data_IF_708849812118
#
_entry.id   IF_708849812118
#
_cell.length_a   1.000
_cell.length_b   1.000
_cell.length_c   1.000
_cell.angle_alpha   90.00
_cell.angle_beta   90.00
_cell.angle_gamma   90.00
#
_symmetry.space_group_name_H-M   'P 1'
#
loop_
_entity.id
_entity.type
_entity.pdbx_description
1 polymer ?
#
# COMPACT_ATOMS: atom_id res chain seq x y z
N UNK A 1 29.82 5.92 -23.98
CA UNK A 1 29.41 6.43 -22.90
C UNK A 1 27.89 5.86 -22.09
N UNK A 2 27.72 4.46 -21.69
CA UNK A 2 26.57 3.70 -22.40
C UNK A 2 26.25 2.76 -20.88
N UNK A 3 27.43 2.50 -20.27
CA UNK A 3 26.94 1.62 -19.42
C UNK A 3 26.23 1.64 -17.99
N UNK A 4 26.47 3.21 -17.67
CA UNK A 4 25.64 3.32 -16.19
C UNK A 4 23.72 2.85 -16.87
N UNK A 5 23.60 2.92 -17.69
CA UNK A 5 22.11 2.51 -17.74
C UNK A 5 21.38 1.79 -17.61
N UNK A 6 22.28 0.40 -18.46
CA UNK A 6 21.59 -0.91 -18.39
C UNK A 6 22.40 -1.51 -17.15
N UNK A 7 23.23 -1.11 -16.34
CA UNK A 7 23.58 -1.71 -14.41
C UNK A 7 22.29 -1.08 -14.20
N UNK A 8 21.47 -0.09 -14.38
CA UNK A 8 20.12 0.13 -13.73
C UNK A 8 19.38 -0.70 -14.01
N UNK A 9 18.50 -0.34 -15.03
CA UNK A 9 17.40 -1.75 -15.68
C UNK A 9 17.70 -3.07 -15.06
N UNK A 10 19.33 -3.49 -15.24
CA UNK A 10 19.29 -4.96 -14.65
C UNK A 10 19.25 -5.08 -13.25
N UNK A 11 19.81 -3.99 -11.99
CA UNK A 11 19.54 -3.83 -11.11
C UNK A 11 17.86 -4.16 -10.36
N UNK A 12 17.39 -3.60 -11.43
CA UNK A 12 15.51 -3.15 -11.02
C UNK A 12 14.85 -4.24 -11.00
N UNK A 13 15.63 -5.02 -12.22
CA UNK A 13 14.68 -6.13 -12.40
C UNK A 13 14.86 -7.51 -11.24
N UNK A 14 15.41 -7.11 -10.56
CA UNK A 14 16.08 -7.78 -9.10
C UNK A 14 15.36 -7.47 -7.92
N UNK A 15 14.86 -5.90 -7.61
CA UNK A 15 14.33 -5.76 -6.35
C UNK A 15 13.21 -6.23 -6.21
N UNK A 16 12.41 -6.37 -4.89
CA UNK A 16 11.08 -6.91 -5.17
C UNK A 16 11.36 -5.56 -3.71
N UNK A 17 10.33 -4.87 -4.08
CA UNK A 17 9.95 -3.61 -3.39
C UNK A 17 8.44 -4.11 -2.31
N UNK A 18 8.47 -3.37 -1.26
CA UNK A 18 7.74 -3.72 -0.16
C UNK A 18 7.07 -2.42 0.52
N UNK A 19 6.27 -2.54 1.19
CA UNK A 19 5.15 -1.53 1.67
C UNK A 19 4.01 -2.08 2.55
N UNK A 20 3.57 -0.67 3.49
CA UNK A 20 2.33 -1.00 4.36
C UNK A 20 1.27 0.12 3.59
N UNK A 21 0.18 0.11 3.27
CA UNK A 21 -0.92 0.58 2.97
C UNK A 21 -2.15 0.60 4.17
N UNK A 22 -2.81 1.66 4.42
CA UNK A 22 -3.90 2.15 4.82
C UNK A 22 -4.92 2.23 4.02
N UNK A 23 -6.05 1.95 3.80
CA UNK A 23 -6.84 1.32 3.28
C UNK A 23 -8.06 2.10 4.09
N UNK A 24 -8.29 3.24 3.97
CA UNK A 24 -9.89 3.54 4.35
C UNK A 24 -11.32 3.32 3.94
N UNK A 25 -12.08 3.01 4.44
CA UNK A 25 -13.47 2.22 3.90
C UNK A 25 -14.70 3.59 3.58
N UNK A 26 -14.34 4.30 4.55
CA UNK A 26 -14.87 5.95 4.58
C UNK A 26 -13.76 7.07 4.76
N UNK A 27 -12.80 6.83 3.79
CA UNK A 27 -11.93 8.18 3.30
C UNK A 27 -10.90 8.39 2.20
N UNK A 28 -12.19 8.40 1.25
CA UNK A 28 -12.28 9.48 0.30
C UNK A 28 -12.19 11.02 0.39
N UNK A 29 -10.99 11.53 0.62
CA UNK A 29 -11.43 12.80 0.33
C UNK A 29 -11.74 13.38 -0.74
N UNK A 30 -12.64 13.18 -0.95
CA UNK A 30 -13.55 13.60 -2.28
C UNK A 30 -14.31 14.68 -1.52
N UNK A 31 -13.59 15.84 -2.47
CA UNK A 31 -14.46 17.12 -1.98
C UNK A 31 -15.35 16.76 -2.77
N UNK A 32 -16.63 16.65 -1.87
CA UNK A 32 -17.66 16.72 -3.35
C UNK A 32 -18.57 18.10 -3.15
N UNK A 33 -18.81 18.72 -4.29
CA UNK A 33 -19.04 19.86 -4.94
C UNK A 33 -20.84 19.61 -4.16
N UNK A 34 -21.36 20.37 -3.54
CA UNK A 34 -22.81 20.52 -3.12
C UNK A 34 -23.65 22.30 -3.41
N UNK A 35 -24.43 22.04 -4.38
CA UNK A 35 -25.48 23.51 -4.40
C UNK A 35 -26.29 23.71 -3.41
N UNK A 36 -26.24 24.99 -2.65
CA UNK A 36 -27.43 25.04 -1.82
C UNK A 36 -28.20 26.78 -1.63
N UNK A 37 -28.85 26.93 -1.50
CA UNK A 37 -29.75 28.05 -1.39
C UNK A 37 -29.09 28.65 -0.37
N UNK A 38 -28.66 30.02 0.04
CA UNK A 38 -28.16 31.00 0.96
C UNK A 38 -29.22 30.67 2.48
N UNK A 39 -28.27 30.26 3.76
CA UNK A 39 -29.16 30.06 4.78
C UNK A 39 -29.35 28.40 5.12
N UNK A 40 -29.18 27.47 3.72
CA UNK A 40 -29.34 26.12 3.86
C UNK A 40 -28.82 24.72 3.85
N UNK A 41 -27.40 25.33 4.91
CA UNK A 41 -26.30 24.92 4.66
C UNK A 41 -26.15 23.82 5.40
N UNK A 42 -27.36 23.53 6.82
CA UNK A 42 -26.90 22.52 7.50
C UNK A 42 -28.38 21.68 7.15
N UNK A 43 -28.70 21.59 6.46
CA UNK A 43 -30.29 20.75 5.33
C UNK A 43 -29.67 19.52 5.49
N UNK A 44 -30.23 18.56 5.76
CA UNK A 44 -29.93 17.00 5.50
C UNK A 44 -29.63 16.74 4.11
N UNK A 45 -30.34 17.70 3.35
CA UNK A 45 -30.28 17.76 1.58
C UNK A 45 -29.25 18.15 1.35
N UNK A 46 -27.91 18.89 1.60
CA UNK A 46 -27.00 19.46 1.59
C UNK A 46 -26.12 19.52 2.38
N UNK A 47 -26.42 18.10 2.89
CA UNK A 47 -24.69 17.98 3.88
C UNK A 47 -24.78 16.62 3.28
N UNK A 48 -23.44 16.16 3.44
CA UNK A 48 -22.88 14.69 3.44
C UNK A 48 -22.87 14.40 4.80
N UNK A 49 -23.26 12.82 5.10
CA UNK A 49 -23.68 12.34 6.03
C UNK A 49 -22.22 11.61 5.86
N UNK A 50 -21.13 12.29 7.64
CA UNK A 50 -20.00 11.69 8.00
C UNK A 50 -20.19 10.63 8.92
N UNK A 51 -19.20 9.77 9.00
CA UNK A 51 -19.08 8.79 9.80
C UNK A 51 -18.17 9.24 11.07
N UNK A 52 -18.50 9.21 12.36
CA UNK A 52 -18.11 9.95 13.34
C UNK A 52 -16.77 9.79 13.67
N UNK A 53 -16.19 8.05 13.76
CA UNK A 53 -14.84 7.62 13.49
C UNK A 53 -13.98 6.93 12.79
N UNK A 54 -14.31 7.32 11.56
CA UNK A 54 -14.17 6.64 10.56
C UNK A 54 -14.70 5.31 9.86
N UNK A 55 -15.06 5.19 8.84
CA UNK A 55 -15.91 3.95 8.61
C UNK A 55 -15.37 2.58 8.34
N UNK A 56 -13.84 2.44 9.19
CA UNK A 56 -12.81 1.04 9.96
C UNK A 56 -12.18 1.92 8.70
N UNK A 57 -11.07 0.99 8.53
CA UNK A 57 -9.59 0.75 7.64
C UNK A 57 -9.40 -0.67 7.32
N UNK A 58 -8.61 -0.69 6.49
CA UNK A 58 -7.58 -1.92 6.32
C UNK A 58 -6.02 -1.75 6.17
N UNK A 59 -5.47 -2.31 7.23
CA UNK A 59 -4.00 -2.13 7.15
C UNK A 59 -3.34 -3.33 5.85
N UNK A 60 -2.44 -3.02 5.09
CA UNK A 60 -2.28 -4.31 3.84
C UNK A 60 -0.78 -3.83 3.91
N UNK A 61 0.33 -5.06 3.87
CA UNK A 61 1.60 -5.33 3.58
C UNK A 61 1.34 -5.78 2.07
N UNK A 62 2.00 -5.19 1.49
CA UNK A 62 2.05 -5.72 0.11
C UNK A 62 3.57 -5.71 -0.75
N UNK A 63 3.89 -6.16 -1.79
CA UNK A 63 5.40 -6.53 -2.45
C UNK A 63 4.94 -6.66 -3.69
N UNK A 64 6.31 -6.06 -4.60
CA UNK A 64 5.88 -6.65 -5.98
C UNK A 64 7.10 -6.14 -6.62
N UNK A 65 7.85 -6.14 -7.63
CA UNK A 65 8.61 -6.79 -8.82
C UNK A 65 8.16 -5.85 -10.20
N UNK A 66 9.57 -5.78 -11.13
CA UNK A 66 9.19 -5.38 -12.49
C UNK A 66 8.38 -6.49 -13.27
N UNK A 67 8.92 -7.55 -12.95
CA UNK A 67 7.48 -8.93 -13.25
C UNK A 67 5.95 -9.17 -12.78
N UNK A 68 5.74 -7.95 -11.80
CA UNK A 68 4.42 -7.93 -11.13
C UNK A 68 4.38 -8.18 -9.89
N UNK A 69 2.59 -8.46 -9.49
CA UNK A 69 2.42 -8.33 -7.80
C UNK A 69 3.34 -9.27 -6.96
N UNK A 70 3.40 -9.30 -5.97
CA UNK A 70 3.97 -10.20 -5.28
C UNK A 70 2.68 -10.74 -4.21
N UNK A 71 2.71 -11.27 -3.50
CA UNK A 71 1.54 -11.20 -1.80
C UNK A 71 1.31 -10.20 -1.92
N UNK A 72 0.02 -9.75 -1.40
CA UNK A 72 -0.93 -8.13 -0.52
C UNK A 72 -1.64 -9.13 1.25
N UNK A 73 -1.08 -9.15 2.07
CA UNK A 73 -1.31 -9.52 3.17
C UNK A 73 -2.12 -8.57 4.26
N UNK A 74 -3.15 -8.85 4.66
CA UNK A 74 -4.34 -8.00 5.54
C UNK A 74 -3.26 -7.99 6.72
N UNK A 75 -3.20 -7.13 7.16
CA UNK A 75 -2.63 -7.23 8.58
C UNK A 75 -3.51 -7.01 9.51
N UNK A 76 -3.32 -7.33 10.61
CA UNK A 76 -4.91 -7.98 11.98
C UNK A 76 -3.99 -6.53 13.33
N UNK A 77 -4.91 -5.33 13.34
CA UNK A 77 -4.67 -4.67 14.34
C UNK A 77 -3.45 -3.67 14.16
N UNK A 78 -2.89 -3.36 14.97
CA UNK A 78 -1.47 -2.34 14.96
C UNK A 78 -0.37 -3.07 14.58
N UNK A 79 0.86 -2.99 13.29
CA UNK A 79 1.69 -3.81 13.52
C UNK A 79 2.67 -2.99 14.25
N UNK A 80 3.00 -4.16 14.83
CA UNK A 80 4.56 -3.98 15.39
C UNK A 80 5.64 -4.79 14.80
N UNK A 81 6.74 -4.62 15.32
CA UNK A 81 8.38 -5.37 14.66
C UNK A 81 8.28 -7.04 14.97
N UNK A 82 7.42 -7.41 15.57
CA UNK A 82 7.43 -9.17 15.98
C UNK A 82 6.63 -9.66 14.24
N UNK A 83 5.44 -9.05 15.15
CA UNK A 83 4.56 -9.01 13.52
C UNK A 83 4.77 -8.89 12.02
N UNK A 84 5.58 -7.83 12.16
CA UNK A 84 6.08 -7.72 10.90
C UNK A 84 7.29 -8.39 9.99
N UNK A 85 7.88 -9.17 11.22
CA UNK A 85 9.21 -10.06 11.07
C UNK A 85 8.48 -11.25 10.46
N UNK A 86 7.37 -11.50 11.62
CA UNK A 86 6.58 -13.00 11.07
C UNK A 86 6.20 -13.34 9.93
N UNK A 87 5.27 -11.98 9.36
CA UNK A 87 5.02 -11.35 8.16
C UNK A 87 6.11 -11.45 6.78
N UNK A 88 7.06 -11.11 6.74
CA UNK A 88 8.49 -11.30 5.95
C UNK A 88 8.57 -12.81 5.35
N UNK A 89 8.97 -13.33 7.12
CA UNK A 89 9.51 -14.50 7.22
C UNK A 89 8.51 -15.14 6.34
N UNK A 90 6.86 -15.85 6.53
CA UNK A 90 5.70 -16.26 5.81
C UNK A 90 5.63 -15.65 4.36
N UNK A 91 6.37 -14.02 4.09
CA UNK A 91 5.57 -13.93 2.58
C UNK A 91 6.60 -13.43 1.67
N UNK A 92 7.91 -12.84 2.20
CA UNK A 92 8.59 -12.29 1.39
C UNK A 92 9.51 -13.25 0.63
N UNK A 93 10.13 -14.49 0.80
CA UNK A 93 10.61 -15.63 0.03
C UNK A 93 9.38 -15.48 -0.76
N UNK A 94 8.41 -16.16 -0.31
CA UNK A 94 7.29 -16.69 -1.35
C UNK A 94 7.19 -16.27 -2.46
N UNK A 95 6.73 -14.55 -2.33
CA UNK A 95 6.49 -13.38 -3.21
C UNK A 95 7.72 -13.09 -4.22
N UNK A 96 9.42 -13.62 -4.02
CA UNK A 96 9.87 -13.70 -4.55
C UNK A 96 10.58 -14.81 -5.27
N UNK A 97 9.64 -16.35 -4.99
CA UNK A 97 10.32 -17.13 -5.55
C UNK A 97 8.50 -17.30 -6.84
N UNK A 98 7.65 -16.96 -6.21
CA UNK A 98 6.54 -16.82 -7.04
C UNK A 98 6.73 -15.87 -8.45
N UNK A 99 7.32 -15.00 -8.20
CA UNK A 99 8.02 -13.25 -8.87
C UNK A 99 9.52 -13.97 -9.85
N UNK A 100 9.95 -15.11 -9.20
CA UNK A 100 10.68 -15.66 -10.42
C UNK A 100 12.18 -14.70 -10.42
N UNK A 101 12.79 -13.86 -9.34
CA UNK A 101 13.82 -13.29 -9.05
C UNK A 101 15.00 -13.66 -8.73
N UNK A 102 14.78 -14.84 -8.58
CA UNK A 102 16.22 -15.87 -8.60
C UNK A 102 16.96 -15.55 -7.37
N UNK A 103 17.99 -16.41 -6.80
CA UNK A 103 18.44 -16.74 -5.72
C UNK A 103 19.33 -15.08 -5.26
N UNK A 104 19.44 -14.48 -5.66
CA UNK A 104 20.18 -12.71 -5.63
C UNK A 104 19.29 -12.05 -5.98
N UNK A 105 18.48 -11.85 -5.17
CA UNK A 105 17.16 -10.59 -5.42
C UNK A 105 17.51 -9.59 -4.44
N UNK A 106 16.72 -8.26 -4.51
CA UNK A 106 17.49 -7.35 -3.66
C UNK A 106 16.16 -7.03 -2.79
N UNK A 107 16.14 -7.08 -1.67
CA UNK A 107 14.88 -6.63 -0.65
C UNK A 107 14.77 -5.37 -0.31
N UNK A 108 13.64 -4.47 -0.73
CA UNK A 108 13.57 -3.25 -0.26
C UNK A 108 12.40 -3.04 0.31
N UNK A 109 12.68 -2.31 1.58
CA UNK A 109 12.02 -1.86 2.89
C UNK A 109 12.00 -0.21 3.19
N UNK A 110 11.30 0.64 3.92
CA UNK A 110 11.82 1.78 4.37
C UNK A 110 12.81 1.44 5.76
N UNK A 111 12.74 2.64 6.42
CA UNK A 111 13.78 2.38 7.98
C UNK A 111 12.84 3.44 8.60
N UNK A 112 11.59 2.69 8.79
CA UNK A 112 10.90 2.97 10.01
C UNK A 112 11.30 2.16 11.15
#
# INVERSE_FOLDING_TARGET
>A
MTARLEDSQTMRNKILWSDETKIELFGLNAKRHVWREPGTAHHLANTIPTVKHGGGSIMLWGCFSVGGTGRLVRIEGKMNAAMYRDLLDENMLQSALDLRLGRRFIFQQDND
#
